data_IF_836711876678
#
_entry.id   IF_836711876678
#
_cell.length_a   1.000
_cell.length_b   1.000
_cell.length_c   1.000
_cell.angle_alpha   90.00
_cell.angle_beta   90.00
_cell.angle_gamma   90.00
#
_symmetry.space_group_name_H-M   'P 1'
#
loop_
_entity.id
_entity.type
_entity.pdbx_description
1 polymer ?
#
# COMPACT_ATOMS: atom_id res chain seq x y z
N UNK A 1 21.91 -6.57 -9.89
CA UNK A 1 21.81 -5.38 -9.03
C UNK A 1 23.36 -5.15 -8.68
N UNK A 2 23.85 -4.08 -8.70
CA UNK A 2 25.17 -3.06 -8.98
C UNK A 2 24.84 -1.86 -7.51
N UNK A 3 25.67 -2.33 -6.37
CA UNK A 3 25.54 -1.35 -4.96
C UNK A 3 24.98 0.13 -5.57
N UNK A 4 25.47 1.13 -6.52
CA UNK A 4 24.78 1.88 -7.50
C UNK A 4 23.75 2.16 -7.89
N UNK A 5 22.67 0.89 -8.12
CA UNK A 5 21.66 1.35 -8.96
C UNK A 5 20.79 1.79 -7.33
N UNK A 6 19.97 2.82 -8.06
CA UNK A 6 19.42 3.47 -7.34
C UNK A 6 18.00 2.34 -6.46
N UNK A 7 17.93 0.56 -7.13
CA UNK A 7 17.41 -0.01 -6.51
C UNK A 7 17.64 -1.14 -6.30
N UNK A 8 19.07 -1.18 -5.57
CA UNK A 8 19.86 -1.73 -5.10
C UNK A 8 19.18 -2.58 -4.02
N UNK A 9 19.22 -4.17 -4.21
CA UNK A 9 18.25 -4.93 -3.09
C UNK A 9 19.32 -4.93 -1.59
N UNK A 10 20.70 -4.87 -1.87
CA UNK A 10 21.43 -4.96 -0.66
C UNK A 10 22.27 -6.31 -0.41
N UNK A 11 23.16 -6.56 0.10
CA UNK A 11 23.91 -7.55 0.16
C UNK A 11 23.09 -8.86 0.17
N UNK A 12 21.75 -9.16 1.00
CA UNK A 12 20.91 -10.17 1.56
C UNK A 12 20.02 -9.59 1.83
N UNK A 13 18.48 -10.66 1.76
CA UNK A 13 17.44 -9.72 2.73
C UNK A 13 17.17 -9.40 4.08
N UNK A 14 17.56 -8.20 4.32
CA UNK A 14 17.18 -7.75 6.06
C UNK A 14 18.55 -7.21 5.73
N UNK A 15 18.95 -6.74 5.23
CA UNK A 15 20.64 -6.17 5.58
C UNK A 15 20.72 -5.09 6.22
N UNK A 16 19.72 -3.70 5.69
CA UNK A 16 19.44 -2.48 5.93
C UNK A 16 19.24 -2.58 7.69
N UNK A 17 19.65 -2.35 8.62
CA UNK A 17 19.22 -1.97 10.13
C UNK A 17 17.78 -0.95 10.48
N UNK A 18 17.45 -0.75 9.10
CA UNK A 18 15.80 -0.10 9.51
C UNK A 18 14.99 -1.12 9.24
N UNK A 19 15.05 -1.42 7.51
CA UNK A 19 14.35 -2.66 7.06
C UNK A 19 14.13 -3.63 8.31
N UNK A 20 15.13 -4.38 9.07
CA UNK A 20 15.53 -5.13 10.25
C UNK A 20 14.81 -5.17 11.12
N UNK A 21 14.89 -4.01 12.00
CA UNK A 21 14.35 -3.52 12.84
C UNK A 21 12.24 -3.50 12.59
N UNK A 22 11.79 -3.00 11.50
CA UNK A 22 10.54 -2.98 11.06
C UNK A 22 9.87 -4.45 10.77
N UNK A 23 10.92 -5.47 10.30
CA UNK A 23 10.61 -6.96 9.84
C UNK A 23 10.37 -7.59 11.78
N UNK A 24 11.64 -7.39 12.30
CA UNK A 24 11.34 -8.10 13.52
C UNK A 24 10.20 -7.68 14.43
N UNK A 25 9.71 -6.45 14.41
CA UNK A 25 8.76 -5.59 15.11
C UNK A 25 7.46 -6.71 14.24
N UNK A 26 7.25 -6.31 13.01
CA UNK A 26 5.94 -7.26 12.39
C UNK A 26 5.85 -8.69 12.74
N UNK A 27 7.03 -9.09 12.55
CA UNK A 27 7.31 -10.51 13.04
C UNK A 27 6.50 -10.59 14.68
N UNK A 28 7.13 -10.08 15.49
CA UNK A 28 6.69 -10.64 16.92
C UNK A 28 5.47 -10.53 16.91
N UNK A 29 4.92 -9.59 16.36
CA UNK A 29 3.06 -8.97 16.39
C UNK A 29 2.25 -9.21 15.40
N UNK A 30 2.87 -10.22 14.68
CA UNK A 30 2.01 -10.56 13.64
C UNK A 30 0.55 -11.03 13.87
N UNK A 31 0.11 -11.78 14.82
CA UNK A 31 -0.84 -12.67 15.35
C UNK A 31 -1.75 -10.91 15.91
N UNK A 32 -1.95 -10.09 16.01
CA UNK A 32 -2.27 -8.79 16.65
C UNK A 32 -1.60 -7.58 15.18
N UNK A 33 -1.66 -7.68 14.53
CA UNK A 33 -2.07 -7.12 13.28
C UNK A 33 -2.70 -7.49 12.22
N UNK A 34 -3.54 -6.66 12.04
CA UNK A 34 -4.70 -7.00 11.06
C UNK A 34 -4.22 -6.63 10.08
N UNK A 35 -3.75 -5.14 9.73
CA UNK A 35 -3.70 -4.33 8.53
C UNK A 35 -1.74 -3.78 8.18
N UNK A 36 -1.50 -3.84 6.85
CA UNK A 36 -0.18 -2.98 7.09
C UNK A 36 -0.41 -2.00 5.87
N UNK A 37 -0.16 -0.47 5.86
CA UNK A 37 -0.04 0.49 4.80
C UNK A 37 1.59 0.89 4.67
N UNK A 38 1.81 0.40 3.72
CA UNK A 38 3.18 1.84 3.58
C UNK A 38 2.62 2.65 2.63
N UNK A 39 3.52 4.00 3.07
CA UNK A 39 2.97 5.48 2.15
C UNK A 39 4.73 5.91 1.53
N UNK A 40 4.09 5.76 0.34
CA UNK A 40 5.09 6.45 -0.82
C UNK A 40 4.84 7.48 -1.79
N UNK A 41 5.17 8.18 -2.41
CA UNK A 41 5.00 8.92 -3.30
C UNK A 41 5.99 8.50 -4.82
N UNK A 42 5.25 9.00 -5.86
CA UNK A 42 4.11 9.53 -6.69
C UNK A 42 3.48 8.82 -7.60
N UNK A 43 2.46 9.12 -7.84
CA UNK A 43 1.82 8.31 -9.13
C UNK A 43 0.19 8.35 -8.72
N UNK A 44 -0.84 8.90 -7.65
CA UNK A 44 -1.76 8.56 -7.28
C UNK A 44 -2.55 7.33 -7.29
N UNK A 45 -2.27 6.50 -6.64
CA UNK A 45 -2.50 4.67 -6.58
C UNK A 45 -2.23 4.21 -5.19
N UNK A 46 -3.43 3.60 -5.24
CA UNK A 46 -3.70 2.46 -4.03
C UNK A 46 -3.48 0.81 -4.82
N UNK A 47 -2.01 0.63 -4.24
CA UNK A 47 -1.77 -1.05 -4.53
C UNK A 47 -2.17 -1.98 -3.37
N UNK A 48 -2.33 -3.46 -3.74
CA UNK A 48 -1.71 -4.13 -3.18
C UNK A 48 -1.42 -5.81 -3.62
N UNK A 49 -0.73 -6.28 -3.22
CA UNK A 49 0.02 -7.37 -3.44
C UNK A 49 -0.77 -8.28 -5.10
N UNK A 50 0.22 -9.40 -5.46
CA UNK A 50 1.93 -9.24 -5.73
C UNK A 50 2.00 -8.05 -6.04
N UNK A 51 3.67 -7.56 -5.61
CA UNK A 51 4.52 -6.59 -6.65
C UNK A 51 5.34 -7.79 -7.44
N UNK A 52 5.98 -8.58 -7.25
CA UNK A 52 7.09 -9.86 -7.48
C UNK A 52 6.61 -10.41 -8.68
N UNK A 53 5.21 -10.51 -8.75
CA UNK A 53 4.56 -11.47 -9.49
C UNK A 53 3.12 -11.34 -10.52
N UNK A 54 2.48 -12.28 -11.13
CA UNK A 54 1.35 -11.99 -12.11
C UNK A 54 0.73 -13.31 -11.39
N UNK A 55 0.06 -12.78 -10.06
CA UNK A 55 -0.89 -13.81 -9.55
C UNK A 55 -2.60 -12.83 -8.85
N UNK A 56 -3.13 -13.44 -9.02
CA UNK A 56 -4.21 -13.20 -7.82
C UNK A 56 -3.65 -13.48 -6.59
N UNK A 57 -4.33 -12.67 -5.57
CA UNK A 57 -4.32 -13.29 -4.18
C UNK A 57 -5.40 -14.13 -3.55
N UNK A 58 -4.90 -15.47 -3.42
CA UNK A 58 -6.27 -16.62 -3.28
C UNK A 58 -7.04 -16.15 -1.87
N UNK A 59 -8.09 -15.84 -1.86
CA UNK A 59 -9.46 -15.34 -0.73
C UNK A 59 -9.42 -14.40 -0.51
N UNK A 60 -9.05 -13.28 -1.36
CA UNK A 60 -9.01 -11.72 -1.15
C UNK A 60 -10.09 -11.29 -1.16
N UNK A 61 -11.25 -11.92 -1.17
CA UNK A 61 -12.53 -11.34 -1.38
C UNK A 61 -13.22 -10.03 -0.52
N UNK A 62 -12.46 -9.98 -0.10
CA UNK A 62 -12.47 -8.85 1.44
C UNK A 62 -11.94 -7.70 0.80
N UNK A 63 -10.65 -7.50 -0.05
CA UNK A 63 -9.73 -6.66 -0.32
C UNK A 63 -9.76 -6.59 -1.83
N UNK A 64 -10.22 -7.45 -2.49
CA UNK A 64 -11.04 -7.17 -3.96
C UNK A 64 -11.40 -8.17 -4.16
N UNK A 65 -13.00 -7.88 -4.17
CA UNK A 65 -14.29 -8.90 -4.57
C UNK A 65 -14.37 -8.97 -6.15
N UNK A 66 -14.37 -10.21 -6.68
CA UNK A 66 -13.92 -10.49 -8.01
C UNK A 66 -15.46 -10.18 -8.57
N UNK A 67 -16.23 -10.58 -7.86
CA UNK A 67 -17.83 -10.70 -7.90
C UNK A 67 -17.82 -8.93 -7.74
N UNK A 68 -17.59 -8.11 -6.91
CA UNK A 68 -18.37 -7.03 -7.12
C UNK A 68 -17.24 -5.82 -6.46
N UNK A 69 -16.50 -5.17 -7.40
CA UNK A 69 -15.06 -4.53 -7.45
C UNK A 69 -15.56 -3.04 -6.52
N UNK A 70 -17.00 -2.77 -6.73
CA UNK A 70 -17.27 -1.69 -5.67
C UNK A 70 -17.47 -1.60 -4.37
N UNK A 71 -17.53 -3.21 -3.78
CA UNK A 71 -17.44 -3.69 -2.18
C UNK A 71 -16.33 -3.83 -1.95
N UNK A 72 -15.12 -3.66 -2.77
CA UNK A 72 -13.82 -3.91 -2.45
C UNK A 72 -13.32 -2.16 -1.28
N UNK A 73 -12.39 -2.79 -0.05
CA UNK A 73 -11.83 -1.87 0.60
C UNK A 73 -10.54 -0.17 -0.76
N UNK A 74 -10.27 -1.61 -1.24
CA UNK A 74 -9.58 -0.16 -2.23
C UNK A 74 -10.24 0.46 -2.91
N UNK A 75 -11.34 0.29 -3.59
CA UNK A 75 -12.70 1.03 -4.75
C UNK A 75 -13.19 2.31 -3.18
N UNK A 76 -13.47 1.31 -2.52
CA UNK A 76 -14.23 2.32 -1.00
C UNK A 76 -13.13 3.58 -0.72
N UNK A 77 -11.76 3.25 -0.29
CA UNK A 77 -10.92 4.14 -0.27
C UNK A 77 -10.58 4.95 -1.17
N UNK A 78 -10.61 4.80 -2.50
CA UNK A 78 -10.16 5.44 -3.38
C UNK A 78 -11.52 6.51 -4.05
N UNK A 79 -12.70 6.18 -3.76
CA UNK A 79 -14.02 6.65 -4.09
C UNK A 79 -13.83 8.34 -2.83
N UNK A 80 -13.76 7.55 -1.35
CA UNK A 80 -14.27 8.37 -0.19
C UNK A 80 -12.80 9.20 -0.43
N UNK A 81 -11.57 8.75 -0.83
CA UNK A 81 -10.50 9.80 -1.17
C UNK A 81 -10.55 11.59 -2.26
N UNK A 82 -11.43 10.76 -3.14
CA UNK A 82 -11.67 11.49 -4.17
C UNK A 82 -12.55 12.25 -3.87
N UNK A 83 -13.37 12.17 -2.68
CA UNK A 83 -14.92 13.05 -2.03
C UNK A 83 -14.37 14.32 -1.59
N UNK A 84 -12.74 14.26 -1.55
CA UNK A 84 -12.32 15.62 -0.37
C UNK A 84 -12.12 17.10 -1.66
N UNK A 85 -11.31 16.29 -2.46
CA UNK A 85 -10.69 17.60 -3.77
C UNK A 85 -10.69 17.12 -4.52
N UNK A 86 -11.39 16.03 -5.14
CA UNK A 86 -12.08 15.14 -6.15
C UNK A 86 -10.42 14.66 -7.20
N UNK A 87 -9.70 14.25 -6.48
CA UNK A 87 -8.23 13.60 -6.57
C UNK A 87 -8.68 12.65 -6.88
N UNK A 88 -8.14 12.14 -8.49
CA UNK A 88 -8.45 10.75 -8.43
C UNK A 88 -7.18 10.08 -8.41
N UNK A 89 -7.28 8.57 -7.80
CA UNK A 89 -6.60 7.38 -7.54
C UNK A 89 -6.56 6.12 -8.36
N UNK A 90 -6.10 5.68 -8.79
CA UNK A 90 -6.14 4.27 -9.73
C UNK A 90 -5.91 3.23 -8.55
N UNK A 91 -6.35 2.20 -8.53
CA UNK A 91 -6.19 1.40 -7.17
C UNK A 91 -6.16 -0.29 -8.31
N UNK A 92 -5.35 -1.08 -7.44
CA UNK A 92 -4.98 -2.08 -8.40
C UNK A 92 -4.01 -3.05 -7.59
N UNK A 93 -3.45 -4.65 -7.95
CA UNK A 93 -2.20 -5.18 -8.12
C UNK A 93 -1.02 -4.93 -8.31
N UNK A 94 -0.13 -4.54 -7.49
CA UNK A 94 1.11 -4.26 -8.17
C UNK A 94 1.83 -4.88 -9.01
N UNK A 95 1.71 -6.13 -9.02
CA UNK A 95 1.81 -6.74 -10.32
C UNK A 95 3.33 -6.47 -11.40
N UNK A 96 4.05 -7.18 -10.72
CA UNK A 96 5.22 -7.42 -11.49
C UNK A 96 6.48 -6.13 -11.88
N UNK A 97 6.40 -5.07 -10.85
CA UNK A 97 7.10 -3.82 -10.59
C UNK A 97 8.14 -3.96 -9.62
N UNK A 98 8.11 -4.94 -8.89
CA UNK A 98 9.40 -4.95 -7.69
C UNK A 98 9.41 -5.91 -6.86
N UNK A 99 10.35 -6.30 -6.57
CA UNK A 99 11.06 -7.79 -5.59
C UNK A 99 11.47 -7.16 -4.65
N UNK A 100 11.34 -7.77 -3.29
CA UNK A 100 11.37 -7.43 -1.88
C UNK A 100 10.69 -6.64 -1.09
N UNK A 101 9.49 -5.93 -1.60
CA UNK A 101 8.59 -4.94 -0.99
C UNK A 101 7.99 -5.20 0.20
N UNK A 102 8.09 -4.25 0.96
CA UNK A 102 7.62 -4.56 2.40
C UNK A 102 5.83 -5.03 2.51
N UNK A 103 5.56 -4.38 1.93
CA UNK A 103 3.67 -4.80 1.53
C UNK A 103 3.37 -6.81 1.15
N UNK A 104 4.75 -6.89 0.27
CA UNK A 104 4.30 -8.30 -0.05
C UNK A 104 5.10 -9.29 0.64
N UNK A 105 6.37 -8.65 1.71
CA UNK A 105 6.41 -9.41 2.72
C UNK A 105 5.84 -9.70 4.09
N UNK A 106 5.00 -8.42 4.03
CA UNK A 106 4.13 -8.24 5.31
C UNK A 106 3.00 -9.60 5.13
N UNK A 107 2.58 -8.95 3.88
CA UNK A 107 1.28 -10.58 3.16
C UNK A 107 1.92 -11.73 3.60
N UNK A 108 2.77 -12.10 2.91
CA UNK A 108 3.45 -13.65 3.08
C UNK A 108 4.04 -14.18 4.38
N UNK A 109 4.42 -13.09 5.60
CA UNK A 109 4.33 -12.92 7.02
C UNK A 109 3.19 -12.97 7.86
N UNK A 110 2.05 -13.14 7.19
CA UNK A 110 1.13 -13.21 7.80
C UNK A 110 -0.21 -12.45 8.33
N UNK A 111 0.42 -10.97 7.80
CA UNK A 111 -0.76 -10.22 7.82
C UNK A 111 -1.23 -10.22 6.86
N UNK A 112 -3.02 -10.35 6.83
CA UNK A 112 -3.67 -10.32 6.04
C UNK A 112 -4.13 -9.30 4.94
N UNK A 113 -4.31 -8.09 4.86
CA UNK A 113 -4.51 -6.90 4.77
C UNK A 113 -3.31 -5.86 4.18
N UNK A 114 -2.78 -6.13 3.39
CA UNK A 114 -1.74 -5.07 2.95
C UNK A 114 -1.63 -3.81 2.16
N UNK A 115 -1.24 -2.86 1.76
CA UNK A 115 -1.42 -1.59 0.87
C UNK A 115 -0.44 -0.85 0.81
N UNK A 116 0.26 -0.38 -0.54
CA UNK A 116 1.24 0.57 -0.37
C UNK A 116 0.16 1.27 -1.29
N UNK A 117 0.36 3.37 -0.38
CA UNK A 117 -0.50 4.05 -1.27
C UNK A 117 1.06 4.84 -1.97
N UNK A 118 0.94 4.98 -3.43
CA UNK A 118 1.81 6.08 -4.05
C UNK A 118 0.72 7.24 -4.01
N UNK A 119 0.97 8.65 -3.27
CA UNK A 119 0.53 9.82 -3.20
C UNK A 119 0.28 10.74 -4.37
N UNK A 120 0.44 11.98 -3.96
CA UNK A 120 0.24 12.92 -5.13
C UNK A 120 1.34 13.42 -5.29
N UNK A 121 2.14 13.97 -6.61
CA UNK A 121 0.90 13.65 -7.53
C UNK A 121 1.34 13.32 -8.67
N UNK A 122 1.15 12.74 -10.16
CA UNK A 122 0.97 12.51 -11.13
C UNK A 122 2.31 12.53 -12.05
N UNK A 123 3.26 13.21 -11.51
CA UNK A 123 4.31 13.70 -11.69
C UNK A 123 4.92 15.15 -12.71
N UNK A 124 3.93 16.18 -12.04
CA UNK A 124 4.20 17.52 -12.51
C UNK A 124 5.16 18.10 -11.24
N UNK A 125 4.94 17.75 -10.14
CA UNK A 125 6.04 17.95 -9.45
C UNK A 125 6.82 16.71 -9.07
N UNK A 126 6.36 15.91 -9.14
CA UNK A 126 6.58 14.00 -8.83
C UNK A 126 6.98 14.68 -6.63
N UNK A 127 8.42 14.22 -6.61
CA UNK A 127 8.86 14.60 -5.17
C UNK A 127 9.16 15.98 -4.78
N UNK A 128 9.26 16.51 -5.38
CA UNK A 128 8.90 18.21 -5.31
C UNK A 128 7.61 18.79 -4.81
N UNK A 129 6.64 18.25 -4.50
CA UNK A 129 5.27 18.48 -3.96
C UNK A 129 5.26 19.91 -3.63
N UNK A 130 4.70 20.03 -3.67
CA UNK A 130 4.56 22.03 -2.93
C UNK A 130 4.50 21.93 -1.17
N UNK A 131 4.62 22.72 -0.41
CA UNK A 131 4.39 22.40 0.65
C UNK A 131 2.89 22.61 1.43
N UNK A 132 2.13 23.49 0.19
CA UNK A 132 0.62 23.80 0.53
C UNK A 132 -0.26 22.98 0.48
N UNK A 133 0.13 21.54 -0.82
CA UNK A 133 -0.25 20.31 -0.67
C UNK A 133 -0.11 19.24 0.16
N UNK A 134 0.54 19.39 1.10
CA UNK A 134 0.97 18.50 2.24
C UNK A 134 -0.82 18.18 2.98
N UNK A 135 -1.11 19.73 3.34
CA UNK A 135 -2.39 18.86 4.46
C UNK A 135 -3.46 18.70 3.09
N UNK A 136 -3.91 19.45 2.08
CA UNK A 136 -4.68 18.52 1.49
C UNK A 136 -4.75 17.12 0.70
N UNK A 137 -3.20 16.82 0.80
CA UNK A 137 -3.02 15.26 0.49
C UNK A 137 -2.98 14.61 1.96
N UNK A 138 -2.30 14.90 3.29
CA UNK A 138 -2.84 14.82 4.49
C UNK A 138 -4.44 14.01 4.67
N UNK A 139 -5.08 15.23 4.53
CA UNK A 139 -6.57 14.76 4.73
C UNK A 139 -7.34 13.92 3.37
N UNK A 140 -7.00 13.54 2.57
CA UNK A 140 -7.55 12.82 1.85
C UNK A 140 -7.16 11.56 2.07
N UNK A 141 -5.73 11.15 2.21
CA UNK A 141 -5.67 10.05 2.58
C UNK A 141 -5.77 9.65 3.62
N UNK A 142 -6.10 10.59 5.07
CA UNK A 142 -6.64 10.27 6.09
C UNK A 142 -7.93 9.35 5.93
N UNK A 143 -8.93 10.09 4.98
CA UNK A 143 -10.34 9.64 4.41
C UNK A 143 -10.33 8.27 3.80
N UNK A 144 -9.30 7.85 3.06
CA UNK A 144 -9.44 6.70 2.46
C UNK A 144 -8.72 5.57 3.87
N UNK A 145 -7.41 5.61 4.59
CA UNK A 145 -7.59 5.16 5.65
C UNK A 145 -8.48 4.32 6.49
N UNK A 146 -9.25 5.24 6.55
CA UNK A 146 -10.18 5.34 7.81
C UNK A 146 -11.00 4.02 7.14
N UNK A 147 -11.39 4.64 5.35
CA UNK A 147 -12.27 3.23 5.19
C UNK A 147 -11.91 2.34 4.95
N UNK A 148 -10.51 2.01 4.36
CA UNK A 148 -9.55 0.75 4.97
C UNK A 148 -10.05 -0.10 6.30
N UNK A 149 -9.78 0.46 7.43
CA UNK A 149 -10.38 0.27 8.65
C UNK A 149 -11.55 -0.05 8.53
N UNK A 150 -12.83 0.93 8.55
CA UNK A 150 -13.86 0.56 8.73
C UNK A 150 -14.04 -0.85 8.12
N UNK A 151 -13.97 -0.46 6.90
CA UNK A 151 -13.62 -1.68 6.18
C UNK A 151 -13.98 -3.27 6.14
N UNK A 152 -12.41 -3.32 7.13
CA UNK A 152 -11.62 -4.20 7.31
C UNK A 152 -12.48 -5.00 8.67
N UNK A 153 -12.92 -4.27 9.71
CA UNK A 153 -13.38 -4.12 11.19
C UNK A 153 -14.97 -4.85 10.79
N UNK A 154 -15.37 -4.50 9.85
CA UNK A 154 -17.08 -4.28 9.50
C UNK A 154 -17.17 -5.92 8.86
N UNK A 155 -16.31 -6.40 8.04
CA UNK A 155 -16.06 -7.32 6.75
C UNK A 155 -15.43 -8.28 6.92
N UNK A 156 -13.98 -8.31 7.58
CA UNK A 156 -12.86 -9.27 7.38
C UNK A 156 -12.43 -9.32 8.73
N UNK A 157 -13.25 -10.03 9.75
CA UNK A 157 -12.56 -10.31 10.99
C UNK A 157 -11.36 -11.14 10.87
#
# INVERSE_FOLDING_TARGET
MHPCDDTYCGPFPESEPEVKAVANFLRKHRKHIKAYLSFHAYAQMLLYPYSYKYATIPNFSCVVSIHAVQESAAYKAVNALRSVYGVRYRYGPASNVSSGSSMDWAYKNGIPYTFAFELRDTGHFGFLLPEVLIKPTCIETMLAVKNITIHLLKKCP
#
